data_IF_147282626033
#
_entry.id   IF_147282626033
#
_cell.length_a   1.000
_cell.length_b   1.000
_cell.length_c   1.000
_cell.angle_alpha   90.00
_cell.angle_beta   90.00
_cell.angle_gamma   90.00
#
_symmetry.space_group_name_H-M   'P 1'
#
loop_
_entity.id
_entity.type
_entity.pdbx_description
1 polymer ?
#
# COMPACT_ATOMS: atom_id res chain seq x y z
N UNK A 1 -9.16 -26.11 -18.84
CA UNK A 1 -7.14 -25.98 -18.40
C UNK A 1 -7.39 -25.60 -16.81
N UNK A 2 -6.54 -26.17 -16.03
CA UNK A 2 -6.47 -26.33 -14.75
C UNK A 2 -6.47 -24.87 -13.99
N UNK A 3 -7.00 -24.23 -13.86
CA UNK A 3 -7.05 -23.25 -12.55
C UNK A 3 -5.75 -23.76 -11.67
N UNK A 4 -4.28 -23.32 -12.21
CA UNK A 4 -3.71 -23.01 -11.36
C UNK A 4 -3.98 -22.08 -10.71
N UNK A 5 -4.21 -21.95 -9.16
CA UNK A 5 -4.39 -20.72 -8.39
C UNK A 5 -2.94 -20.15 -8.11
N UNK A 6 -3.02 -19.13 -8.99
CA UNK A 6 -1.67 -18.49 -8.38
C UNK A 6 -1.49 -18.44 -6.89
N UNK A 7 -0.06 -19.46 -6.25
CA UNK A 7 0.02 -19.46 -5.09
C UNK A 7 0.54 -18.41 -4.60
N UNK A 8 0.20 -17.08 -4.09
CA UNK A 8 0.86 -15.57 -3.88
C UNK A 8 2.05 -16.10 -2.59
N UNK A 9 2.66 -15.51 -2.64
CA UNK A 9 4.24 -15.84 -1.24
C UNK A 9 3.15 -14.49 -0.26
N UNK A 10 3.45 -15.46 0.77
CA UNK A 10 2.83 -14.65 2.00
C UNK A 10 3.91 -13.93 2.34
N UNK A 11 3.85 -12.19 2.29
CA UNK A 11 4.86 -11.28 3.07
C UNK A 11 5.58 -11.82 4.34
N UNK A 12 4.99 -12.93 5.62
CA UNK A 12 5.29 -13.40 6.35
C UNK A 12 6.74 -14.35 6.12
N UNK A 13 6.80 -14.84 4.67
CA UNK A 13 8.01 -15.67 4.18
C UNK A 13 8.95 -15.09 4.37
N UNK A 14 9.17 -13.36 4.36
CA UNK A 14 10.33 -12.88 3.80
C UNK A 14 10.96 -12.72 5.47
N UNK A 15 11.99 -13.45 5.77
CA UNK A 15 12.70 -13.47 7.11
C UNK A 15 13.13 -11.85 8.05
N UNK A 16 13.34 -10.69 6.42
CA UNK A 16 13.44 -9.47 7.12
C UNK A 16 12.83 -8.20 7.11
N UNK A 17 11.06 -8.78 6.61
CA UNK A 17 9.51 -7.86 6.62
C UNK A 17 9.87 -8.93 8.17
N UNK A 18 9.71 -9.65 8.03
CA UNK A 18 8.94 -10.78 10.04
C UNK A 18 10.14 -10.09 11.06
N UNK A 19 11.17 -10.10 10.36
CA UNK A 19 11.90 -9.27 11.52
C UNK A 19 11.69 -7.89 12.17
N UNK A 20 11.43 -7.04 10.87
CA UNK A 20 10.92 -5.90 10.98
C UNK A 20 9.91 -5.73 11.63
N UNK A 21 8.88 -6.00 11.66
CA UNK A 21 7.71 -5.95 12.05
C UNK A 21 7.23 -6.44 13.68
N UNK A 22 8.19 -7.48 13.74
CA UNK A 22 8.32 -8.72 15.37
C UNK A 22 8.74 -7.19 16.09
N UNK A 23 9.67 -7.00 15.84
CA UNK A 23 10.82 -5.47 16.19
C UNK A 23 9.85 -4.02 16.86
N UNK A 24 9.01 -3.99 15.55
CA UNK A 24 8.07 -2.90 15.57
C UNK A 24 6.58 -3.38 16.83
N UNK A 25 6.33 -4.77 17.17
CA UNK A 25 5.26 -5.15 18.13
C UNK A 25 6.22 -5.33 19.27
N UNK A 26 7.28 -5.50 19.32
CA UNK A 26 8.20 -5.31 20.32
C UNK A 26 8.03 -4.33 21.53
N UNK A 27 8.32 -3.04 20.09
CA UNK A 27 8.40 -1.59 20.69
C UNK A 27 7.47 -0.57 21.20
N UNK A 28 5.92 -1.64 20.74
CA UNK A 28 4.58 -0.88 21.06
C UNK A 28 3.83 -1.68 22.46
N UNK A 29 4.73 -2.71 22.49
CA UNK A 29 4.55 -3.94 23.88
C UNK A 29 5.80 -2.94 24.80
N UNK A 30 6.05 -2.73 24.69
CA UNK A 30 7.38 -1.67 25.56
C UNK A 30 6.67 -0.15 25.71
N UNK A 31 6.22 0.01 25.10
CA UNK A 31 5.57 1.63 25.08
C UNK A 31 4.17 1.79 25.91
N UNK A 32 3.58 0.32 25.76
CA UNK A 32 2.46 0.21 26.49
C UNK A 32 2.53 -0.13 28.38
N UNK A 33 3.87 -0.77 28.40
CA UNK A 33 4.06 -0.89 29.41
C UNK A 33 4.79 0.12 29.95
N UNK A 34 5.68 1.02 29.39
CA UNK A 34 5.98 2.05 29.75
C UNK A 34 4.76 3.55 30.07
N UNK A 35 3.82 3.34 29.60
CA UNK A 35 2.96 4.15 29.46
C UNK A 35 2.23 3.93 30.70
N UNK A 36 1.76 2.66 31.15
CA UNK A 36 0.97 2.13 32.37
C UNK A 36 1.92 2.35 33.48
N UNK A 37 3.21 2.11 33.52
CA UNK A 37 4.55 2.34 34.84
C UNK A 37 3.98 4.03 34.75
N UNK A 38 4.37 5.31 34.15
CA UNK A 38 3.83 6.53 34.05
C UNK A 38 2.10 6.80 34.68
N UNK A 39 1.85 6.64 34.63
CA UNK A 39 -0.20 6.45 35.36
C UNK A 39 0.13 5.43 36.57
N UNK A 40 0.97 4.83 36.57
CA UNK A 40 0.60 4.19 38.06
C UNK A 40 1.58 5.02 38.95
N UNK A 41 2.59 5.53 38.66
CA UNK A 41 3.43 7.12 39.24
C UNK A 41 2.56 8.03 39.56
N UNK A 42 2.45 8.58 38.54
CA UNK A 42 0.68 9.49 38.44
C UNK A 42 -0.22 9.58 39.73
N UNK A 43 -0.77 8.55 39.87
CA UNK A 43 -1.68 7.67 40.55
C UNK A 43 -1.08 7.90 41.71
N UNK A 44 -0.06 7.52 41.96
CA UNK A 44 0.55 7.85 43.45
C UNK A 44 1.12 8.88 44.22
N UNK A 45 1.65 10.04 43.04
CA UNK A 45 1.85 11.56 43.46
C UNK A 45 0.41 12.24 43.98
N UNK A 46 -0.72 11.39 43.01
CA UNK A 46 -2.00 12.27 43.40
C UNK A 46 -2.59 11.44 44.79
N UNK A 47 -2.35 10.49 45.00
CA UNK A 47 -3.05 9.63 46.45
C UNK A 47 -1.43 10.29 47.54
N UNK A 48 -0.31 10.21 46.95
CA UNK A 48 0.53 11.33 48.38
C UNK A 48 0.02 12.43 48.74
N UNK A 49 -0.50 13.45 48.11
CA UNK A 49 -1.18 14.61 48.58
C UNK A 49 -2.10 14.32 49.84
N UNK A 50 -1.93 14.84 51.13
CA UNK A 50 -2.41 14.96 52.50
C UNK A 50 -3.42 15.82 52.01
N UNK A 51 -4.64 15.59 52.78
CA UNK A 51 -5.75 16.58 52.74
C UNK A 51 -5.72 17.57 54.20
N UNK A 52 -4.51 17.46 54.49
CA UNK A 52 -4.03 18.40 55.71
C UNK A 52 -2.82 19.52 55.08
N UNK A 53 -2.71 20.46 55.49
CA UNK A 53 -1.75 21.32 54.84
C UNK A 53 -0.70 20.71 55.56
N UNK A 54 0.54 20.61 54.67
CA UNK A 54 1.65 19.64 54.65
C UNK A 54 2.58 20.59 55.98
N UNK A 55 1.89 22.34 55.71
CA UNK A 55 2.52 23.15 56.71
C UNK A 55 2.35 23.29 58.39
N UNK A 56 1.33 22.26 58.45
CA UNK A 56 0.47 22.31 59.58
C UNK A 56 1.07 20.89 60.15
N UNK A 57 1.33 19.92 59.78
CA UNK A 57 1.50 18.62 60.19
C UNK A 57 3.67 18.50 60.36
N UNK A 58 4.07 19.64 59.38
CA UNK A 58 5.80 20.26 59.99
C UNK A 58 5.54 20.47 61.20
N UNK A 59 4.50 21.57 61.34
CA UNK A 59 4.49 22.44 62.89
C UNK A 59 3.96 21.47 63.83
N UNK A 60 3.24 20.52 63.67
CA UNK A 60 3.20 19.32 64.90
C UNK A 60 4.18 19.23 65.02
N UNK A 61 5.23 17.93 64.04
CA UNK A 61 5.79 16.98 64.80
C UNK A 61 7.51 18.11 65.00
N UNK A 62 7.69 19.03 64.87
CA UNK A 62 8.11 20.24 65.41
C UNK A 62 8.13 20.17 66.80
N UNK A 63 7.06 20.50 67.00
CA UNK A 63 6.48 20.59 68.50
C UNK A 63 6.62 19.34 69.77
N UNK A 64 6.71 18.42 68.59
CA UNK A 64 7.07 17.14 69.58
C UNK A 64 8.44 16.57 69.79
N UNK A 65 9.35 17.24 69.26
CA UNK A 65 10.61 17.20 69.43
C UNK A 65 11.33 16.74 67.92
N UNK A 66 10.64 16.31 66.95
CA UNK A 66 11.48 16.05 66.20
C UNK A 66 11.75 16.50 64.92
N UNK A 67 13.45 15.67 64.59
CA UNK A 67 13.85 16.41 63.40
C UNK A 67 13.48 16.78 62.07
N UNK A 68 13.25 17.96 61.12
CA UNK A 68 13.15 17.98 59.92
C UNK A 68 12.88 17.52 58.69
N UNK A 69 11.93 17.65 58.23
CA UNK A 69 10.84 16.66 57.16
C UNK A 69 11.97 15.89 56.19
N UNK A 70 12.14 14.51 56.56
CA UNK A 70 12.76 14.03 55.30
C UNK A 70 12.24 14.44 54.13
N UNK A 71 13.62 14.44 53.43
CA UNK A 71 13.25 14.70 51.83
C UNK A 71 12.38 13.56 51.33
N UNK A 72 11.06 13.75 50.73
CA UNK A 72 10.19 12.84 50.97
C UNK A 72 10.39 12.43 49.63
N UNK A 73 9.38 10.70 49.53
CA UNK A 73 9.44 10.08 48.36
C UNK A 73 8.63 10.78 47.44
N UNK A 74 8.15 12.12 47.40
CA UNK A 74 7.64 12.77 46.23
C UNK A 74 8.41 13.21 44.68
N UNK A 75 9.66 13.32 45.40
CA UNK A 75 10.81 14.31 44.68
C UNK A 75 11.25 12.81 43.66
N UNK A 76 12.00 11.62 44.60
CA UNK A 76 12.02 10.52 43.56
C UNK A 76 11.11 10.21 42.96
N UNK A 77 9.69 9.96 43.34
CA UNK A 77 8.61 9.74 42.27
C UNK A 77 8.74 10.92 41.19
N UNK A 78 9.11 12.13 41.56
CA UNK A 78 8.80 13.62 40.63
C UNK A 78 10.02 12.78 38.94
N UNK A 79 11.26 12.93 39.61
CA UNK A 79 12.42 11.77 39.05
C UNK A 79 12.10 11.32 38.13
N UNK A 80 11.69 9.95 38.91
CA UNK A 80 11.60 8.75 38.23
C UNK A 80 9.97 9.05 37.24
N UNK A 81 8.71 9.74 37.03
CA UNK A 81 8.39 9.66 36.43
C UNK A 81 8.59 10.97 35.01
N UNK A 82 9.73 11.89 35.17
CA UNK A 82 10.28 12.32 34.31
C UNK A 82 11.18 11.69 33.29
N UNK A 83 12.25 10.84 33.50
CA UNK A 83 12.96 9.59 33.18
C UNK A 83 11.66 8.74 32.27
N UNK A 84 10.24 8.59 32.90
CA UNK A 84 9.63 7.65 31.98
C UNK A 84 8.88 8.70 31.09
N UNK A 85 8.99 9.81 30.85
CA UNK A 85 8.41 10.74 29.93
C UNK A 85 9.82 10.55 28.96
N UNK A 86 10.83 10.50 29.45
CA UNK A 86 11.89 10.76 28.63
C UNK A 86 11.85 9.72 27.24
N UNK A 87 12.08 8.38 28.42
CA UNK A 87 12.27 7.01 27.82
C UNK A 87 10.65 6.88 26.98
N UNK A 88 9.57 7.24 27.42
CA UNK A 88 8.46 7.14 25.70
C UNK A 88 8.92 8.17 24.98
N UNK A 89 9.23 9.37 25.06
CA UNK A 89 9.52 9.95 23.38
C UNK A 89 10.21 9.68 22.98
N UNK A 90 11.13 8.95 23.62
CA UNK A 90 12.92 7.69 22.99
C UNK A 90 12.05 6.70 22.21
N UNK A 91 10.80 6.05 23.05
CA UNK A 91 10.20 4.48 22.14
C UNK A 91 9.16 5.23 21.00
N UNK A 92 8.67 6.61 21.29
CA UNK A 92 7.76 7.02 20.16
C UNK A 92 8.76 7.23 18.91
N UNK A 93 9.88 7.73 19.18
CA UNK A 93 10.75 8.23 18.48
C UNK A 93 11.15 6.86 17.34
N UNK A 94 11.57 6.12 18.07
CA UNK A 94 11.89 4.59 17.31
C UNK A 94 11.28 4.13 16.99
N UNK A 95 9.66 3.62 17.16
CA UNK A 95 8.33 3.31 16.59
C UNK A 95 8.56 4.25 14.94
N UNK A 96 8.47 5.37 15.07
CA UNK A 96 8.04 6.07 13.89
C UNK A 96 9.25 5.74 12.69
N UNK A 97 10.47 5.51 13.40
CA UNK A 97 12.49 4.87 12.25
C UNK A 97 11.72 3.73 12.14
N UNK A 98 11.36 3.06 13.11
CA UNK A 98 10.74 1.23 12.43
C UNK A 98 9.84 1.12 11.42
N UNK A 99 8.96 2.10 11.88
CA UNK A 99 7.22 2.24 10.77
C UNK A 99 8.46 2.08 9.75
N UNK A 100 8.98 3.27 9.27
CA UNK A 100 9.86 3.72 8.33
C UNK A 100 10.67 2.40 7.07
N UNK A 101 11.40 1.79 8.56
CA UNK A 101 12.20 0.82 8.01
C UNK A 101 11.46 -0.62 7.37
N UNK A 102 10.15 -0.73 8.35
CA UNK A 102 9.19 -1.96 7.98
C UNK A 102 8.77 -1.35 6.30
N UNK A 103 8.40 0.18 5.70
CA UNK A 103 7.94 0.12 4.84
C UNK A 103 9.37 0.33 3.78
N UNK A 104 10.02 0.24 4.33
CA UNK A 104 11.45 0.20 3.11
C UNK A 104 11.29 -1.05 2.61
N UNK A 105 11.46 -2.19 3.83
CA UNK A 105 11.42 -3.65 3.79
C UNK A 105 9.75 -4.38 2.76
N UNK A 106 8.95 -3.59 3.54
CA UNK A 106 8.04 -3.71 2.08
C UNK A 106 8.16 -3.93 1.09
N UNK A 107 8.52 -2.68 0.62
CA UNK A 107 8.50 -1.60 -0.77
C UNK A 107 9.76 -3.09 -1.38
N UNK A 108 10.78 -3.01 -0.57
CA UNK A 108 12.21 -3.93 -1.59
C UNK A 108 11.34 -5.19 -1.65
N UNK A 109 10.75 -6.23 -0.78
CA UNK A 109 9.64 -7.09 -0.57
C UNK A 109 8.51 -7.00 -2.17
N UNK A 110 7.87 -5.83 -2.35
CA UNK A 110 7.02 -5.97 -3.26
C UNK A 110 7.39 -5.96 -4.62
N UNK A 111 8.55 -4.83 -5.03
CA UNK A 111 9.31 -5.28 -5.88
C UNK A 111 9.63 -6.34 -6.90
N UNK A 112 10.55 -7.05 -6.29
CA UNK A 112 10.45 -8.55 -6.46
C UNK A 112 9.70 -9.46 -6.69
N UNK A 113 8.61 -9.27 -5.98
CA UNK A 113 7.39 -9.87 -5.81
C UNK A 113 6.71 -9.49 -7.52
N UNK A 114 6.76 -8.36 -7.42
CA UNK A 114 5.82 -7.58 -8.85
C UNK A 114 6.74 -8.03 -9.88
N UNK A 115 8.16 -7.91 -10.19
CA UNK A 115 8.92 -8.14 -10.82
C UNK A 115 9.05 -9.77 -11.17
N UNK A 116 8.69 -10.98 -10.27
CA UNK A 116 8.42 -11.94 -10.59
C UNK A 116 6.82 -11.96 -11.05
N UNK A 117 6.45 -11.62 -11.12
CA UNK A 117 4.66 -11.93 -11.86
C UNK A 117 4.66 -11.01 -12.71
N UNK A 118 5.57 -10.10 -13.77
CA UNK A 118 5.39 -9.13 -14.40
C UNK A 118 5.41 -9.93 -15.70
N UNK A 119 5.86 -11.18 -16.16
CA UNK A 119 5.87 -12.13 -17.03
C UNK A 119 4.03 -12.28 -17.20
N UNK A 120 3.81 -13.16 -16.34
CA UNK A 120 2.43 -13.78 -16.48
C UNK A 120 1.43 -12.63 -16.52
N UNK A 121 1.20 -11.13 -16.11
CA UNK A 121 0.86 -10.29 -16.29
C UNK A 121 0.71 -9.91 -17.46
N UNK A 122 1.80 -9.56 -18.27
CA UNK A 122 1.96 -9.55 -20.13
C UNK A 122 1.56 -10.38 -20.40
N UNK A 123 1.34 -11.75 -20.08
CA UNK A 123 0.74 -12.73 -21.20
C UNK A 123 -0.65 -12.92 -20.55
N UNK A 124 -1.12 -12.57 -19.50
CA UNK A 124 -2.75 -12.49 -19.09
C UNK A 124 -3.27 -10.59 -19.94
N UNK A 125 -2.43 -9.95 -19.87
CA UNK A 125 -2.65 -8.75 -20.93
C UNK A 125 -3.14 -9.13 -22.19
N UNK A 126 -2.14 -9.65 -22.98
CA UNK A 126 -2.17 -10.34 -24.18
C UNK A 126 -3.27 -10.91 -24.55
N UNK A 127 -3.80 -11.54 -23.20
CA UNK A 127 -4.47 -12.94 -23.92
C UNK A 127 -5.82 -11.97 -23.66
N UNK A 128 -6.43 -10.84 -22.78
CA UNK A 128 -7.62 -10.51 -22.78
C UNK A 128 -7.77 -9.41 -23.99
N UNK A 129 -6.41 -8.53 -24.86
CA UNK A 129 -6.51 -8.15 -25.88
C UNK A 129 -6.89 -9.00 -27.46
N UNK A 130 -6.32 -10.00 -27.18
CA UNK A 130 -6.97 -11.06 -28.36
C UNK A 130 -8.52 -11.14 -28.00
N UNK A 131 -8.99 -11.56 -26.74
CA UNK A 131 -10.34 -11.52 -26.97
C UNK A 131 -11.07 -10.55 -26.94
N UNK A 132 -10.53 -9.43 -26.48
CA UNK A 132 -11.12 -7.69 -27.17
C UNK A 132 -11.62 -8.08 -28.31
N UNK A 133 -10.50 -8.07 -29.67
CA UNK A 133 -10.49 -8.40 -30.74
C UNK A 133 -11.57 -9.47 -31.55
N UNK A 134 -11.63 -10.50 -30.59
CA UNK A 134 -12.69 -11.54 -31.43
C UNK A 134 -13.98 -10.94 -31.05
N UNK A 135 -14.51 -10.23 -29.98
CA UNK A 135 -15.23 -9.21 -29.27
C UNK A 135 -15.96 -8.71 -30.29
N UNK A 136 -14.81 -7.36 -31.47
CA UNK A 136 -15.06 -6.64 -31.94
C UNK A 136 -15.80 -6.95 -33.45
N UNK A 137 -15.02 -8.12 -34.18
CA UNK A 137 -15.09 -9.15 -34.77
C UNK A 137 -16.72 -9.16 -34.67
N UNK A 138 -17.29 -10.23 -33.62
CA UNK A 138 -18.48 -10.59 -33.52
C UNK A 138 -19.53 -9.06 -33.56
N UNK A 139 -19.10 -8.24 -32.92
CA UNK A 139 -19.74 -7.34 -32.31
C UNK A 139 -20.13 -6.65 -33.69
N UNK A 140 -19.22 -6.22 -34.68
CA UNK A 140 -19.00 -6.42 -36.08
C UNK A 140 -19.89 -6.68 -37.08
N UNK A 141 -19.85 -8.25 -36.62
CA UNK A 141 -20.79 -8.61 -37.86
C UNK A 141 -22.04 -8.71 -37.52
N UNK A 142 -22.46 -8.58 -36.17
CA UNK A 142 -23.80 -8.47 -35.50
C UNK A 142 -24.49 -7.41 -36.09
N UNK A 143 -23.92 -6.31 -36.20
CA UNK A 143 -24.53 -4.74 -36.73
C UNK A 143 -24.61 -4.82 -37.79
N UNK A 144 -23.02 -5.37 -38.82
CA UNK A 144 -23.32 -5.39 -40.65
C UNK A 144 -24.82 -6.00 -40.46
N UNK A 145 -25.17 -7.37 -39.80
CA UNK A 145 -26.21 -8.19 -40.54
C UNK A 145 -27.67 -7.46 -39.96
N UNK A 146 -27.85 -6.52 -38.88
CA UNK A 146 -28.61 -5.52 -38.46
C UNK A 146 -29.07 -4.35 -39.21
N UNK A 147 -27.73 -3.93 -40.19
CA UNK A 147 -27.80 -3.17 -41.16
C UNK A 147 -28.74 -3.45 -42.36
N UNK A 148 -27.99 -4.82 -42.85
CA UNK A 148 -28.08 -5.21 -44.33
C UNK A 148 -30.01 -5.62 -44.07
N UNK A 149 -29.93 -6.27 -42.63
CA UNK A 149 -31.56 -6.50 -42.59
C UNK A 149 -32.56 -5.03 -42.84
N UNK A 150 -31.82 -4.24 -42.02
CA UNK A 150 -32.53 -2.46 -42.26
C UNK A 150 -33.04 -2.32 -43.82
N UNK A 151 -31.34 -2.09 -44.57
CA UNK A 151 -31.44 -1.86 -45.97
C UNK A 151 -31.90 -2.83 -47.02
N UNK A 152 -32.18 -3.89 -46.57
CA UNK A 152 -33.47 -4.54 -47.43
C UNK A 152 -34.67 -4.36 -47.30
N UNK A 153 -34.89 -3.73 -46.24
CA UNK A 153 -36.33 -3.13 -45.94
C UNK A 153 -37.06 -4.01 -44.90
N UNK A 154 -36.49 -5.29 -44.65
CA UNK A 154 -37.11 -5.75 -43.39
C UNK A 154 -37.04 -5.46 -41.86
N UNK A 155 -37.98 -5.16 -41.07
CA UNK A 155 -38.59 -5.03 -39.55
C UNK A 155 -37.78 -5.63 -39.07
N UNK A 156 -36.35 -4.87 -38.44
CA UNK A 156 -35.75 -5.43 -37.22
C UNK A 156 -35.99 -5.50 -35.90
N UNK A 157 -36.96 -5.21 -35.73
CA UNK A 157 -37.64 -5.33 -34.16
C UNK A 157 -37.93 -6.32 -33.38
N UNK A 158 -37.73 -7.50 -34.61
CA UNK A 158 -37.50 -8.81 -33.60
C UNK A 158 -36.38 -9.38 -33.38
N UNK A 159 -35.29 -8.55 -33.47
CA UNK A 159 -33.73 -9.18 -33.13
C UNK A 159 -33.84 -7.77 -31.92
N UNK A 160 -33.50 -8.80 -30.80
CA UNK A 160 -33.14 -7.81 -29.56
C UNK A 160 -31.68 -7.69 -29.61
N UNK A 161 -31.69 -6.44 -29.14
CA UNK A 161 -30.28 -5.85 -28.84
C UNK A 161 -29.56 -6.21 -27.70
N UNK A 162 -28.53 -6.56 -28.01
CA UNK A 162 -27.84 -7.20 -27.04
C UNK A 162 -26.66 -6.81 -26.55
N UNK A 163 -25.79 -5.21 -26.48
CA UNK A 163 -25.60 -4.55 -26.28
C UNK A 163 -24.87 -4.99 -24.94
N UNK A 164 -23.17 -4.70 -24.59
CA UNK A 164 -22.52 -5.12 -23.34
C UNK A 164 -22.17 -3.54 -22.39
N UNK A 165 -23.28 -3.47 -21.89
CA UNK A 165 -23.14 -1.70 -21.45
C UNK A 165 -21.83 -0.76 -20.95
N UNK A 166 -21.14 -1.80 -20.51
CA UNK A 166 -19.59 -1.43 -19.53
C UNK A 166 -18.61 -1.37 -20.28
N UNK A 167 -18.58 -2.56 -21.56
CA UNK A 167 -17.27 -2.60 -22.64
C UNK A 167 -17.01 -1.22 -23.32
N UNK A 168 -18.05 -0.48 -23.66
CA UNK A 168 -18.27 0.60 -24.84
C UNK A 168 -17.59 -0.21 -26.07
N UNK A 169 -17.45 1.28 -27.26
CA UNK A 169 -16.73 0.41 -28.37
C UNK A 169 -15.47 0.83 -28.71
N UNK A 170 -14.49 0.12 -29.68
CA UNK A 170 -13.39 0.37 -30.16
C UNK A 170 -12.84 1.43 -30.99
N UNK A 171 -14.27 1.78 -31.32
CA UNK A 171 -14.31 3.12 -32.05
C UNK A 171 -14.43 4.81 -31.25
N UNK A 172 -14.67 4.10 -30.65
CA UNK A 172 -14.71 5.50 -29.21
C UNK A 172 -13.21 5.66 -28.44
N UNK A 173 -13.22 6.65 -28.65
CA UNK A 173 -11.89 6.97 -28.24
C UNK A 173 -12.03 7.01 -26.53
N UNK A 174 -13.37 7.06 -25.72
CA UNK A 174 -13.72 7.88 -24.24
C UNK A 174 -13.92 6.44 -24.00
N UNK A 175 -13.92 5.07 -24.74
CA UNK A 175 -14.79 4.12 -24.15
C UNK A 175 -13.42 3.35 -23.13
N UNK A 176 -14.15 2.33 -22.24
CA UNK A 176 -13.16 1.35 -21.42
C UNK A 176 -12.21 0.58 -22.11
N UNK A 177 -12.88 -0.41 -23.19
CA UNK A 177 -12.13 -1.15 -24.26
C UNK A 177 -10.80 -0.18 -24.93
N UNK A 178 -11.38 0.96 -25.66
CA UNK A 178 -9.94 1.60 -26.31
C UNK A 178 -8.97 2.35 -25.44
N UNK A 179 -9.39 2.66 -24.35
CA UNK A 179 -8.66 3.18 -23.32
C UNK A 179 -7.48 1.80 -22.60
N UNK A 180 -8.55 0.84 -22.68
CA UNK A 180 -7.38 -0.52 -22.01
C UNK A 180 -6.56 -0.89 -23.61
N UNK A 181 -6.93 -0.36 -24.62
CA UNK A 181 -5.77 -0.99 -25.67
C UNK A 181 -4.85 -0.12 -25.88
N UNK A 182 -5.33 1.19 -25.71
CA UNK A 182 -3.93 2.30 -25.32
C UNK A 182 -3.19 2.20 -24.31
N UNK A 183 -3.38 2.11 -23.07
CA UNK A 183 -2.43 1.50 -21.94
C UNK A 183 -1.89 0.49 -22.85
N UNK A 184 -2.49 -0.62 -22.65
CA UNK A 184 -1.73 -1.87 -23.25
C UNK A 184 -0.39 -1.43 -24.02
N UNK A 185 -0.81 -0.75 -25.05
CA UNK A 185 0.24 -0.60 -26.86
C UNK A 185 1.19 0.43 -25.19
N UNK A 186 0.87 1.52 -24.77
CA UNK A 186 1.67 2.72 -24.03
C UNK A 186 2.94 1.94 -23.45
N UNK A 187 2.35 0.90 -22.71
CA UNK A 187 3.22 0.19 -21.52
C UNK A 187 3.81 -0.93 -22.06
N UNK A 188 3.39 -1.20 -22.98
CA UNK A 188 4.43 -1.74 -24.17
C UNK A 188 3.98 -3.48 -23.98
N UNK A 189 2.79 -4.02 -23.62
CA UNK A 189 2.26 -5.14 -23.40
C UNK A 189 1.81 -5.30 -25.18
N UNK A 190 1.57 -5.02 -25.64
CA UNK A 190 1.25 -5.17 -27.07
C UNK A 190 1.92 -4.35 -28.70
N UNK A 191 1.75 -4.59 -29.27
CA UNK A 191 2.73 -4.04 -30.70
C UNK A 191 1.30 -3.24 -31.46
N UNK A 192 1.74 -2.71 -32.50
CA UNK A 192 0.74 -1.88 -33.71
C UNK A 192 0.23 -2.77 -34.24
N UNK A 193 1.01 -4.36 -34.57
CA UNK A 193 0.17 -5.10 -35.72
C UNK A 193 -1.00 -5.72 -34.79
N UNK A 194 -0.64 -5.96 -33.50
CA UNK A 194 -1.43 -6.54 -32.13
C UNK A 194 -2.63 -5.41 -32.04
N UNK A 195 -3.43 -4.50 -32.60
CA UNK A 195 -3.97 -3.26 -32.21
C UNK A 195 -5.31 -3.71 -33.48
N UNK A 196 -6.54 -3.52 -33.19
CA UNK A 196 -7.27 -4.05 -34.31
C UNK A 196 -7.02 -2.98 -35.71
N UNK A 197 -8.06 -3.62 -36.95
CA UNK A 197 -7.92 -2.51 -37.92
C UNK A 197 -8.24 -1.15 -37.97
N UNK A 198 -9.10 -0.82 -37.00
CA UNK A 198 -9.71 0.36 -37.01
C UNK A 198 -9.19 0.97 -35.91
N UNK A 199 -8.35 0.68 -35.58
CA UNK A 199 -7.51 1.58 -34.18
C UNK A 199 -6.85 2.49 -35.07
N UNK A 200 -6.71 3.97 -34.55
CA UNK A 200 -5.48 4.75 -34.81
C UNK A 200 -4.10 4.76 -34.86
N UNK A 201 -3.31 4.58 -35.69
CA UNK A 201 -2.21 4.27 -35.40
C UNK A 201 -1.57 5.56 -34.80
N UNK A 202 -0.94 4.94 -33.97
CA UNK A 202 -0.28 5.34 -32.83
C UNK A 202 1.24 6.03 -33.04
N UNK A 203 1.62 7.29 -32.61
CA UNK A 203 2.63 7.94 -33.22
C UNK A 203 3.32 7.76 -31.95
N UNK A 204 3.23 7.64 -30.96
CA UNK A 204 4.47 7.55 -30.07
C UNK A 204 4.36 6.17 -29.86
N UNK A 205 6.11 5.87 -29.72
CA UNK A 205 6.73 4.45 -29.67
C UNK A 205 6.29 3.53 -27.67
N UNK A 206 5.98 2.37 -27.91
CA UNK A 206 5.26 1.89 -26.79
C UNK A 206 6.61 1.99 -25.93
N UNK A 207 6.01 1.66 -24.57
CA UNK A 207 7.82 1.92 -23.38
C UNK A 207 8.16 0.53 -23.25
N UNK A 208 9.71 0.43 -24.20
CA UNK A 208 9.90 0.13 -24.33
C UNK A 208 11.03 -0.89 -22.74
N UNK A 209 10.09 -1.27 -21.59
CA UNK A 209 11.13 -1.52 -20.81
C UNK A 209 12.22 -2.32 -20.68
N UNK A 210 11.99 -3.50 -21.76
CA UNK A 210 13.77 -3.67 -22.20
C UNK A 210 14.54 -2.87 -22.74
N UNK A 211 14.40 -2.02 -23.03
CA UNK A 211 15.31 -0.80 -23.83
C UNK A 211 15.65 -0.03 -22.83
N UNK A 212 14.78 0.48 -21.62
CA UNK A 212 15.23 1.35 -20.26
C UNK A 212 16.08 0.09 -19.52
N UNK A 213 15.96 -0.94 -19.13
CA UNK A 213 16.73 -2.14 -17.84
C UNK A 213 18.00 -2.32 -19.36
N UNK A 214 18.28 -2.42 -20.24
CA UNK A 214 19.12 -2.13 -21.14
C UNK A 214 20.15 -0.71 -20.77
N UNK A 215 19.34 0.17 -20.94
CA UNK A 215 20.44 1.63 -20.93
C UNK A 215 20.51 1.53 -19.27
N UNK A 216 19.80 0.95 -18.48
CA UNK A 216 20.20 0.90 -17.13
C UNK A 216 21.69 0.54 -16.57
N UNK A 217 22.00 -0.48 -17.01
CA UNK A 217 22.87 -1.42 -17.29
C UNK A 217 23.92 -0.84 -17.87
N UNK A 218 23.72 -0.44 -19.27
CA UNK A 218 25.23 -0.07 -19.97
C UNK A 218 25.50 1.39 -19.12
N UNK A 219 24.31 2.19 -19.12
CA UNK A 219 25.17 3.22 -17.22
C UNK A 219 25.88 3.03 -16.81
N UNK A 220 25.11 2.03 -15.74
CA UNK A 220 26.50 1.45 -14.95
C UNK A 220 27.23 1.16 -15.01
N UNK A 221 27.40 0.23 -16.51
CA UNK A 221 28.89 -0.06 -16.96
C UNK A 221 29.86 0.86 -17.09
N UNK A 222 29.12 1.94 -17.65
CA UNK A 222 30.23 3.61 -17.89
C UNK A 222 30.20 4.18 -16.90
N UNK A 223 29.52 4.06 -15.70
CA UNK A 223 30.13 4.66 -14.61
C UNK A 223 30.81 3.84 -13.74
N UNK A 224 31.32 2.52 -13.72
CA UNK A 224 31.91 1.79 -13.70
C UNK A 224 33.39 1.72 -14.35
N UNK A 225 34.00 2.16 -15.05
CA UNK A 225 34.50 2.25 -16.28
C UNK A 225 35.39 3.44 -16.23
#
# INVERSE_FOLDING_TARGET
MKNQAFALPKLSDNKEYAAATNKLADLRLQLAEAEGKRDAILSEIHKGRPQRNPIQEAAEKMLEGGSSPEITNEEKLRESYQELITRISVIKAAIRLQEQKVMDKLSAVSVEVMERFQPAHRENARKVVSKLKELDEALTAEAELREGLYYAGFATGRLTYMGIRELGDLRDPNSRVYRYLMEAFQEGFIDQSELPENFPKMTQEPKNLASEALKSRLNTLIEAA
#
